data_IF_257367390494
#
_entry.id   IF_257367390494
#
_cell.length_a   1.000
_cell.length_b   1.000
_cell.length_c   1.000
_cell.angle_alpha   90.00
_cell.angle_beta   90.00
_cell.angle_gamma   90.00
#
_symmetry.space_group_name_H-M   'P 1'
#
loop_
_entity.id
_entity.type
_entity.pdbx_description
1 polymer ?
#
# COMPACT_ATOMS: atom_id res chain seq x y z
N UNK A 1 -13.80 -3.13 1.34
CA UNK A 1 -12.70 -2.49 0.92
C UNK A 1 -12.22 -1.41 2.01
N UNK A 2 -10.99 -2.34 2.59
CA UNK A 2 -9.87 -1.18 3.17
C UNK A 2 -8.93 -1.42 2.86
N UNK A 3 -7.88 -0.19 2.11
CA UNK A 3 -6.96 -0.60 1.45
C UNK A 3 -5.82 0.36 2.12
N UNK A 4 -4.97 -0.85 2.70
CA UNK A 4 -3.87 0.04 3.32
C UNK A 4 -2.26 -0.12 2.29
N UNK A 5 -1.89 0.96 2.86
CA UNK A 5 -0.70 1.73 2.05
C UNK A 5 0.69 1.83 3.42
N UNK A 6 1.36 1.01 3.52
CA UNK A 6 2.60 1.44 4.75
C UNK A 6 3.33 1.84 4.27
N UNK A 7 4.15 2.85 3.95
CA UNK A 7 4.74 4.10 4.16
C UNK A 7 6.50 4.32 5.09
N UNK A 8 7.42 4.70 4.76
CA UNK A 8 7.74 5.26 5.89
C UNK A 8 8.34 6.67 5.42
N UNK A 9 8.68 7.66 5.90
CA UNK A 9 8.56 9.15 6.20
C UNK A 9 9.94 9.00 5.88
N UNK A 10 10.53 10.15 4.42
CA UNK A 10 11.36 9.90 3.66
C UNK A 10 11.97 8.83 3.10
N UNK A 11 11.24 7.90 2.46
CA UNK A 11 11.27 6.80 2.12
C UNK A 11 11.65 7.07 0.38
N UNK A 12 12.17 7.60 -0.36
CA UNK A 12 12.00 7.48 -1.75
C UNK A 12 11.37 7.21 -2.98
N UNK A 13 11.18 5.74 -2.53
CA UNK A 13 9.96 4.98 -3.45
C UNK A 13 8.51 5.27 -2.75
N UNK A 14 8.51 5.80 -1.93
CA UNK A 14 7.26 6.50 -1.21
C UNK A 14 6.86 7.59 -1.80
N UNK A 15 7.36 8.19 -2.25
CA UNK A 15 7.11 9.60 -2.77
C UNK A 15 6.50 9.65 -3.64
N UNK A 16 7.16 8.36 -4.58
CA UNK A 16 6.70 8.55 -5.93
C UNK A 16 5.45 8.16 -5.94
N UNK A 17 5.32 7.06 -5.06
CA UNK A 17 3.72 6.38 -4.99
C UNK A 17 2.79 7.17 -4.46
N UNK A 18 3.11 8.06 -3.84
CA UNK A 18 1.84 9.27 -3.19
C UNK A 18 1.04 9.56 -3.96
N UNK A 19 1.53 10.57 -5.36
CA UNK A 19 1.00 10.99 -6.45
C UNK A 19 0.27 9.49 -7.49
N UNK A 20 0.48 8.30 -7.26
CA UNK A 20 -0.37 7.38 -8.00
C UNK A 20 -1.42 7.26 -7.54
N UNK A 21 -1.09 6.66 -5.50
CA UNK A 21 -2.49 6.86 -4.70
C UNK A 21 -3.42 7.97 -4.87
N UNK A 22 -3.16 8.78 -5.20
CA UNK A 22 -4.39 10.48 -4.98
C UNK A 22 -4.98 9.87 -6.03
N UNK A 23 -4.48 9.83 -7.40
CA UNK A 23 -5.08 9.45 -8.61
C UNK A 23 -5.77 7.82 -8.18
N UNK A 24 -5.45 7.25 -8.33
CA UNK A 24 -6.35 5.73 -7.83
C UNK A 24 -7.79 6.39 -7.02
N UNK A 25 -7.27 6.99 -5.92
CA UNK A 25 -8.47 7.29 -5.08
C UNK A 25 -9.44 8.63 -5.74
N UNK A 26 -8.97 9.09 -7.04
CA UNK A 26 -10.14 10.17 -7.37
C UNK A 26 -10.23 9.80 -8.49
N UNK A 27 -9.70 8.62 -8.89
CA UNK A 27 -10.37 7.73 -10.02
C UNK A 27 -10.89 6.80 -10.43
N UNK A 28 -10.94 5.79 -9.04
CA UNK A 28 -11.24 4.37 -8.79
C UNK A 28 -12.67 4.77 -7.37
N UNK A 29 -12.77 5.84 -7.03
CA UNK A 29 -13.52 6.57 -6.39
C UNK A 29 -13.09 5.34 -4.42
N UNK A 30 -11.88 5.37 -4.24
CA UNK A 30 -11.47 4.53 -3.25
C UNK A 30 -10.46 5.24 -2.39
N UNK A 31 -10.74 4.76 -0.94
CA UNK A 31 -9.72 5.18 0.39
C UNK A 31 -8.79 4.61 0.70
N UNK A 32 -7.23 5.05 0.27
CA UNK A 32 -6.28 4.31 0.94
C UNK A 32 -5.78 5.38 2.16
N UNK A 33 -5.76 3.91 3.05
CA UNK A 33 -5.45 3.99 4.59
C UNK A 33 -3.87 4.16 4.27
N UNK A 34 -3.14 5.09 4.78
CA UNK A 34 -1.58 5.70 4.24
C UNK A 34 -0.84 5.67 5.98
N UNK A 35 -0.54 4.29 6.42
CA UNK A 35 0.09 3.72 7.67
C UNK A 35 1.54 4.30 7.85
N UNK A 36 2.19 5.01 8.37
CA UNK A 36 3.54 5.36 8.50
C UNK A 36 4.12 4.05 9.38
N UNK A 37 4.97 3.45 8.98
CA UNK A 37 5.91 2.51 9.62
C UNK A 37 6.85 2.80 10.56
N UNK A 38 7.70 3.95 9.91
CA UNK A 38 8.93 4.24 11.16
C UNK A 38 8.83 4.84 12.37
N UNK A 39 7.82 5.82 12.50
CA UNK A 39 7.49 6.50 13.56
C UNK A 39 6.36 6.19 14.21
N UNK A 40 5.60 4.75 13.50
CA UNK A 40 4.18 4.25 14.41
C UNK A 40 4.93 2.74 14.49
N UNK A 41 5.03 2.46 15.56
CA UNK A 41 4.78 0.98 16.32
C UNK A 41 4.16 0.12 15.56
N UNK A 42 2.60 0.42 16.12
CA UNK A 42 1.49 -0.24 15.99
C UNK A 42 1.35 0.06 14.84
N UNK A 43 1.22 0.37 13.49
CA UNK A 43 1.55 0.32 12.30
C UNK A 43 2.22 -0.33 11.61
N UNK A 44 3.65 -0.53 12.27
CA UNK A 44 4.78 -1.75 11.94
C UNK A 44 4.74 -3.07 12.63
N UNK A 45 3.73 -3.20 13.50
CA UNK A 45 3.49 -4.67 14.04
C UNK A 45 2.40 -4.91 13.28
N UNK A 46 1.47 -4.05 12.84
CA UNK A 46 0.11 -4.44 11.83
C UNK A 46 1.02 -4.85 10.12
N UNK A 47 1.72 -3.91 9.98
CA UNK A 47 2.72 -4.22 8.68
C UNK A 47 2.87 -5.72 9.13
N UNK A 48 3.89 -5.63 9.89
CA UNK A 48 4.31 -7.58 10.13
C UNK A 48 3.78 -8.33 10.03
N UNK A 49 2.68 -8.82 10.77
CA UNK A 49 1.31 -9.41 10.62
C UNK A 49 0.75 -9.65 9.22
N UNK A 50 0.43 -8.57 8.72
CA UNK A 50 0.00 -8.39 7.46
C UNK A 50 0.93 -9.04 6.09
N UNK A 51 2.13 -8.66 6.49
CA UNK A 51 3.68 -8.85 5.27
C UNK A 51 4.03 -10.80 5.87
N UNK A 52 3.56 -11.38 7.21
CA UNK A 52 4.21 -12.34 7.17
C UNK A 52 5.95 -12.47 7.16
N UNK A 53 6.60 -11.59 7.32
CA UNK A 53 7.90 -11.68 6.40
C UNK A 53 7.81 -11.83 4.94
N UNK A 54 7.00 -11.45 4.03
CA UNK A 54 7.03 -11.58 2.09
C UNK A 54 8.15 -10.64 1.76
N UNK A 55 7.87 -9.35 1.81
CA UNK A 55 8.05 -8.35 1.74
C UNK A 55 8.57 -7.65 2.54
N UNK A 56 9.13 -7.34 3.84
CA UNK A 56 9.97 -6.90 4.99
C UNK A 56 10.37 -5.54 4.61
N UNK A 57 9.82 -4.67 4.00
CA UNK A 57 9.84 -3.08 3.22
C UNK A 57 8.68 -2.45 3.05
N UNK A 58 9.19 -1.21 2.81
CA UNK A 58 8.44 -0.27 2.41
C UNK A 58 8.74 0.26 1.38
N UNK A 59 7.82 0.92 -0.23
CA UNK A 59 6.71 0.91 0.11
C UNK A 59 5.53 -0.92 -0.20
N UNK A 60 4.65 -0.81 1.10
CA UNK A 60 3.89 -1.82 1.32
C UNK A 60 2.21 -1.68 1.15
N UNK A 61 1.47 -2.28 -0.32
CA UNK A 61 0.64 -2.14 -0.42
C UNK A 61 -0.31 -3.57 0.44
N UNK A 62 -1.76 -3.59 0.86
CA UNK A 62 -2.13 -4.53 1.59
C UNK A 62 -3.60 -4.26 1.14
N UNK A 63 -4.56 -5.67 0.53
CA UNK A 63 -5.76 -5.66 -0.02
C UNK A 63 -6.45 -6.18 1.57
N UNK A 64 -7.35 -5.70 1.90
CA UNK A 64 -8.27 -6.83 2.89
C UNK A 64 -9.76 -7.59 2.46
N UNK A 65 -9.80 -6.87 1.17
CA UNK A 65 -10.85 -7.17 0.63
C UNK A 65 -10.23 -8.85 -0.53
N UNK A 66 -9.24 -8.92 -1.26
CA UNK A 66 -8.67 -9.42 -1.99
C UNK A 66 -7.61 -10.34 -1.38
N UNK A 67 -7.40 -9.73 -0.44
CA UNK A 67 -6.08 -10.48 0.89
C UNK A 67 -4.73 -10.25 -0.58
N UNK A 68 -4.45 -9.28 -1.31
CA UNK A 68 -3.85 -9.28 -2.13
C UNK A 68 -2.65 -8.15 -1.67
N UNK A 69 -1.22 -8.63 -1.83
CA UNK A 69 -0.13 -7.21 -1.65
C UNK A 69 0.83 -6.77 -2.44
N UNK A 70 1.22 -5.87 -2.64
CA UNK A 70 2.32 -5.24 -3.25
C UNK A 70 3.57 -5.10 -2.64
N UNK A 71 4.50 -5.29 -3.30
CA UNK A 71 5.86 -5.31 -2.85
C UNK A 71 6.56 -3.85 -3.56
N UNK A 72 6.75 -2.97 -2.90
CA UNK A 72 7.68 -2.23 -3.49
C UNK A 72 6.99 -1.16 -4.12
N UNK A 73 8.04 -0.15 -5.16
CA UNK A 73 7.00 0.71 -6.28
C UNK A 73 6.56 -0.21 -7.09
N UNK A 74 5.43 0.40 -7.95
CA UNK A 74 4.95 -0.13 -9.14
C UNK A 74 4.53 0.62 -9.84
N UNK A 75 3.91 0.60 -10.89
CA UNK A 75 3.10 1.28 -12.24
C UNK A 75 1.58 1.46 -11.54
N UNK A 76 1.14 2.87 -11.82
CA UNK A 76 -0.19 3.24 -11.62
C UNK A 76 -1.04 2.11 -11.84
N UNK A 77 -1.37 1.65 -13.25
CA UNK A 77 -1.84 0.30 -13.58
C UNK A 77 -2.02 -0.79 -12.55
N UNK A 78 -0.73 -1.01 -12.11
CA UNK A 78 -0.76 -2.53 -11.28
C UNK A 78 -1.60 -1.91 -9.94
N UNK A 79 -1.25 -0.80 -9.63
CA UNK A 79 -1.99 0.48 -8.72
C UNK A 79 -3.46 0.01 -8.79
N UNK A 80 -4.14 -0.15 -9.45
CA UNK A 80 -5.55 0.29 -9.74
C UNK A 80 -6.07 -1.63 -10.15
N UNK A 81 -5.43 -1.84 -10.70
CA UNK A 81 -5.97 -3.63 -10.09
C UNK A 81 -6.23 -3.87 -9.10
N UNK A 82 -5.09 -3.72 -8.34
CA UNK A 82 -4.85 -4.41 -7.11
C UNK A 82 -5.85 -3.66 -6.42
N UNK A 83 -6.33 -2.05 -6.41
CA UNK A 83 -7.08 -1.49 -5.94
C UNK A 83 -8.83 -1.97 -5.81
N UNK A 84 -9.02 -2.65 -7.36
CA UNK A 84 -10.41 -3.03 -7.64
C UNK A 84 -10.82 -4.41 -7.84
N UNK A 85 -9.34 -5.22 -6.67
CA UNK A 85 -9.97 -6.35 -6.65
C UNK A 85 -10.21 -7.20 -7.93
N UNK A 86 -9.10 -6.62 -8.99
CA UNK A 86 -8.68 -7.47 -10.36
C UNK A 86 -7.85 -8.19 -10.43
N UNK A 87 -8.10 -9.45 -10.49
CA UNK A 87 -6.85 -10.87 -10.21
C UNK A 87 -5.74 -10.06 -11.13
N UNK A 88 -4.30 -9.67 -10.31
CA UNK A 88 -3.29 -9.43 -10.65
C UNK A 88 -2.33 -10.11 -10.76
#
# INVERSE_FOLDING_TARGET
MTLYEFFGDGCPHCEKMAPKVDQLEEEEDVEVEQLEVWNNQENAEKQKELDDGKCGGVPFFYNTESEEWICGETELDTLKDWADSREV
#
